data_IF_698668840171
#
_entry.id   IF_698668840171
#
_cell.length_a   1.000
_cell.length_b   1.000
_cell.length_c   1.000
_cell.angle_alpha   90.00
_cell.angle_beta   90.00
_cell.angle_gamma   90.00
#
_symmetry.space_group_name_H-M   'P 1'
#
loop_
_entity.id
_entity.type
_entity.pdbx_description
1 polymer ?
#
# COMPACT_ATOMS: atom_id res chain seq x y z
N UNK A 1 11.25 24.64 -10.00
CA UNK A 1 11.57 23.22 -9.43
C UNK A 1 11.32 22.22 -10.66
N UNK A 2 12.58 21.40 -11.25
CA UNK A 2 12.37 20.40 -12.21
C UNK A 2 12.41 19.06 -11.39
N UNK A 3 10.75 18.55 -11.57
CA UNK A 3 10.40 17.44 -10.94
C UNK A 3 10.54 16.46 -12.05
N UNK A 4 11.72 15.20 -11.76
CA UNK A 4 12.48 14.24 -11.94
C UNK A 4 11.33 13.32 -12.18
N UNK A 5 10.51 13.29 -13.15
CA UNK A 5 9.69 11.63 -12.66
C UNK A 5 10.57 10.68 -13.73
N UNK A 6 10.30 9.62 -12.98
CA UNK A 6 10.75 8.58 -12.90
C UNK A 6 9.92 7.17 -13.62
N UNK A 7 8.58 7.94 -13.88
CA UNK A 7 7.38 7.54 -14.45
C UNK A 7 6.72 7.85 -15.53
N UNK A 8 5.99 7.36 -16.43
CA UNK A 8 5.30 7.81 -17.29
C UNK A 8 3.86 6.93 -17.15
N UNK A 9 2.37 7.74 -17.56
CA UNK A 9 1.11 7.19 -17.57
C UNK A 9 0.80 7.17 -18.64
N UNK A 10 0.13 7.21 -19.66
CA UNK A 10 -0.70 7.48 -20.87
C UNK A 10 -1.44 6.56 -21.24
N UNK A 11 -2.86 6.80 -22.00
CA UNK A 11 -3.37 6.15 -22.73
C UNK A 11 -2.90 5.86 -24.09
N UNK A 12 -3.03 4.61 -24.66
CA UNK A 12 -1.56 4.23 -26.15
C UNK A 12 -2.41 5.08 -27.36
N UNK A 13 -1.63 6.02 -27.57
CA UNK A 13 -1.97 6.85 -29.04
C UNK A 13 -2.64 6.37 -30.05
N UNK A 14 -1.48 5.07 -29.89
CA UNK A 14 -2.11 3.85 -31.25
C UNK A 14 -1.23 2.94 -30.96
N UNK A 15 -1.31 1.71 -31.53
CA UNK A 15 -0.78 -0.05 -31.59
C UNK A 15 0.63 -0.11 -31.51
N UNK A 16 1.33 0.56 -32.43
CA UNK A 16 2.83 0.34 -32.41
C UNK A 16 3.59 0.47 -31.50
N UNK A 17 3.19 0.52 -29.79
CA UNK A 17 4.06 0.46 -29.35
C UNK A 17 4.33 -1.17 -28.52
N UNK A 18 5.32 -1.48 -28.55
CA UNK A 18 5.17 -2.78 -27.97
C UNK A 18 5.57 -2.94 -26.35
N UNK A 19 5.02 -3.70 -25.39
CA UNK A 19 5.10 -4.12 -24.04
C UNK A 19 6.48 -4.46 -23.68
N UNK A 20 7.47 -4.06 -22.86
CA UNK A 20 9.10 -4.37 -22.83
C UNK A 20 8.71 -5.86 -22.05
N UNK A 21 7.76 -6.30 -21.26
CA UNK A 21 7.84 -7.87 -20.71
C UNK A 21 7.26 -8.70 -21.71
N UNK A 22 6.16 -8.63 -21.90
CA UNK A 22 5.29 -9.79 -22.51
C UNK A 22 5.90 -9.62 -24.27
N UNK A 23 6.60 -8.60 -24.60
CA UNK A 23 6.90 -8.56 -26.40
C UNK A 23 5.58 -8.08 -27.18
N UNK A 24 4.40 -8.22 -26.56
CA UNK A 24 3.16 -8.00 -27.00
C UNK A 24 2.76 -6.87 -27.45
N UNK A 25 2.36 -6.47 -28.79
CA UNK A 25 1.79 -4.76 -28.92
C UNK A 25 0.81 -4.50 -27.96
N UNK A 26 0.95 -3.38 -27.23
CA UNK A 26 -0.10 -2.30 -26.53
C UNK A 26 -1.47 -1.45 -27.65
N UNK A 27 -2.11 -2.29 -26.86
CA UNK A 27 -3.49 -1.83 -27.94
C UNK A 27 -4.01 -0.12 -28.15
N UNK A 28 -4.34 0.87 -29.10
CA UNK A 28 -4.75 1.53 -28.73
C UNK A 28 -5.58 2.09 -27.91
N UNK A 29 -5.55 3.07 -27.03
CA UNK A 29 -6.78 3.82 -26.05
C UNK A 29 -6.46 3.09 -24.89
N UNK A 30 -5.44 1.75 -24.66
CA UNK A 30 -5.13 0.84 -23.48
C UNK A 30 -4.42 1.73 -22.76
N UNK A 31 -4.49 1.80 -21.23
CA UNK A 31 -3.76 2.18 -19.97
C UNK A 31 -2.53 1.54 -20.19
N UNK A 32 -1.23 1.96 -20.38
CA UNK A 32 -0.26 1.89 -20.50
C UNK A 32 1.14 2.52 -19.47
N UNK A 33 1.98 1.99 -19.08
CA UNK A 33 2.95 2.81 -17.85
C UNK A 33 3.87 2.47 -18.39
N UNK A 34 4.87 3.90 -18.28
CA UNK A 34 6.37 3.22 -19.02
C UNK A 34 7.53 3.90 -17.33
N UNK A 35 8.87 3.29 -17.92
CA UNK A 35 9.91 3.56 -17.21
C UNK A 35 10.43 4.18 -17.92
N UNK A 36 10.66 5.75 -17.20
CA UNK A 36 11.79 6.32 -18.29
C UNK A 36 12.95 6.33 -17.71
N UNK A 37 14.06 6.00 -19.24
CA UNK A 37 15.29 5.53 -18.69
C UNK A 37 15.97 6.73 -19.32
N UNK A 38 17.36 7.24 -19.35
CA UNK A 38 18.43 7.82 -19.64
C UNK A 38 18.93 7.18 -21.19
N UNK A 39 18.64 7.57 -22.49
CA UNK A 39 19.39 7.46 -23.56
C UNK A 39 20.47 7.25 -23.64
N UNK A 40 21.02 6.34 -24.22
CA UNK A 40 22.72 6.02 -24.58
C UNK A 40 22.62 7.02 -25.41
N UNK A 41 21.97 7.91 -26.50
CA UNK A 41 23.19 8.55 -27.19
C UNK A 41 22.32 10.10 -27.48
N UNK A 42 21.99 10.42 -26.52
CA UNK A 42 21.01 12.15 -26.84
C UNK A 42 20.82 12.02 -25.04
N UNK A 43 20.92 13.19 -24.58
CA UNK A 43 20.58 13.92 -23.24
C UNK A 43 19.55 14.09 -23.07
N UNK A 44 18.61 13.02 -22.62
CA UNK A 44 17.43 13.06 -22.14
C UNK A 44 16.98 11.78 -21.95
N UNK A 45 15.34 11.73 -21.06
CA UNK A 45 15.07 10.05 -20.97
C UNK A 45 13.89 9.65 -22.06
N UNK A 46 13.82 8.35 -22.33
CA UNK A 46 12.74 7.67 -23.04
C UNK A 46 11.98 6.63 -22.52
N UNK A 47 10.71 6.38 -23.10
CA UNK A 47 9.44 5.76 -22.11
C UNK A 47 9.78 4.27 -22.43
N UNK A 48 10.08 3.65 -21.57
CA UNK A 48 10.14 1.93 -21.81
C UNK A 48 8.51 1.41 -21.41
N UNK A 49 7.82 1.82 -22.24
CA UNK A 49 6.03 1.43 -22.41
C UNK A 49 5.74 -0.28 -21.60
N UNK A 50 5.29 -0.43 -21.06
CA UNK A 50 4.39 -1.77 -20.52
C UNK A 50 3.02 -1.74 -20.66
N UNK A 51 2.27 -2.85 -20.96
CA UNK A 51 0.57 -2.76 -20.61
C UNK A 51 0.47 -2.71 -18.73
N UNK A 52 -0.64 -2.29 -18.51
CA UNK A 52 -0.54 -1.92 -17.17
C UNK A 52 -0.04 -2.98 -16.21
N UNK A 53 -0.69 -4.44 -16.34
CA UNK A 53 -0.34 -5.45 -15.53
C UNK A 53 0.68 -5.79 -15.73
N UNK A 54 1.43 -6.14 -17.11
CA UNK A 54 2.90 -5.84 -16.96
C UNK A 54 3.91 -5.52 -16.06
N UNK A 55 3.57 -4.18 -16.01
CA UNK A 55 4.71 -3.38 -14.99
C UNK A 55 4.54 -3.79 -13.90
N UNK A 56 2.66 -4.07 -13.05
CA UNK A 56 3.07 -4.26 -11.82
C UNK A 56 3.66 -5.47 -11.79
N UNK A 57 3.58 -6.37 -12.38
CA UNK A 57 3.96 -7.97 -12.76
C UNK A 57 5.89 -7.82 -12.95
N UNK A 58 6.78 -6.88 -13.27
CA UNK A 58 8.15 -6.21 -13.17
C UNK A 58 8.74 -6.28 -11.79
N UNK A 59 9.75 -5.87 -11.84
CA UNK A 59 10.93 -4.91 -10.69
C UNK A 59 10.82 -3.71 -10.41
N UNK A 60 9.64 -3.17 -11.49
CA UNK A 60 9.65 -1.75 -11.10
C UNK A 60 8.99 -1.52 -9.77
N UNK A 61 9.45 -0.39 -8.46
CA UNK A 61 9.37 -0.31 -7.63
C UNK A 61 8.77 1.32 -7.68
N UNK A 62 7.13 1.45 -7.65
CA UNK A 62 6.88 2.62 -7.53
C UNK A 62 6.73 3.48 -6.23
N UNK A 63 7.35 4.15 -5.41
CA UNK A 63 7.14 4.60 -4.30
C UNK A 63 5.60 5.47 -4.29
N UNK A 64 5.94 6.31 -5.15
CA UNK A 64 4.47 7.18 -5.09
C UNK A 64 3.94 8.00 -6.01
N UNK A 65 2.65 7.95 -6.31
CA UNK A 65 2.20 8.51 -7.91
C UNK A 65 2.78 10.24 -8.00
N UNK A 66 3.42 10.76 -7.04
CA UNK A 66 4.61 12.19 -7.39
C UNK A 66 5.71 11.47 -8.49
N UNK A 67 5.83 10.52 -8.49
CA UNK A 67 6.91 10.16 -9.55
C UNK A 67 6.57 9.61 -10.62
N UNK A 68 5.17 9.56 -10.94
CA UNK A 68 4.75 9.34 -12.38
C UNK A 68 3.94 10.97 -12.73
N UNK A 69 4.79 10.62 -14.30
CA UNK A 69 4.28 12.15 -15.02
C UNK A 69 2.79 11.80 -15.62
N UNK A 70 2.19 13.06 -15.70
CA UNK A 70 0.87 12.70 -16.09
C UNK A 70 0.01 12.27 -15.40
N UNK A 71 0.16 11.60 -14.21
CA UNK A 71 -0.82 10.77 -13.42
C UNK A 71 -2.02 11.48 -13.15
N UNK A 72 -2.33 12.74 -13.47
CA UNK A 72 -3.13 13.59 -13.23
C UNK A 72 -4.28 13.74 -14.47
N UNK A 73 -3.61 13.48 -15.28
CA UNK A 73 -4.57 13.04 -17.00
C UNK A 73 -5.25 12.01 -16.85
N UNK A 74 -4.70 10.99 -16.28
CA UNK A 74 -5.79 9.63 -16.54
C UNK A 74 -7.26 9.94 -16.35
N UNK A 75 -7.88 9.00 -16.09
CA UNK A 75 -9.01 9.22 -15.56
C UNK A 75 -9.17 8.75 -14.07
N UNK A 76 -10.22 9.11 -13.55
CA UNK A 76 -10.12 9.14 -11.77
C UNK A 76 -9.77 7.82 -11.20
N UNK A 77 -10.90 6.45 -11.72
CA UNK A 77 -10.68 4.98 -11.90
C UNK A 77 -9.37 4.21 -12.09
N UNK A 78 -8.71 5.19 -13.24
CA UNK A 78 -7.49 4.36 -13.21
C UNK A 78 -6.24 5.10 -12.57
N UNK A 79 -6.43 5.83 -11.77
CA UNK A 79 -5.48 6.92 -10.94
C UNK A 79 -5.81 6.14 -9.87
N UNK A 80 -7.36 5.48 -8.94
CA UNK A 80 -7.65 4.60 -8.09
C UNK A 80 -6.79 3.38 -7.95
N UNK A 81 -6.75 2.82 -9.09
CA UNK A 81 -6.52 1.50 -9.71
C UNK A 81 -4.51 1.66 -9.33
N UNK A 82 -4.22 2.92 -9.64
CA UNK A 82 -2.62 2.92 -9.43
C UNK A 82 -2.10 3.31 -7.92
N UNK A 83 -2.91 4.15 -7.69
CA UNK A 83 -2.96 4.36 -6.18
C UNK A 83 -3.00 2.89 -5.32
N UNK A 84 -3.96 1.99 -5.73
CA UNK A 84 -3.92 0.19 -5.13
C UNK A 84 -3.11 -0.47 -5.32
N UNK A 85 -2.35 -0.02 -6.41
CA UNK A 85 -1.20 -0.93 -6.67
C UNK A 85 -0.12 -1.07 -5.93
N UNK A 86 0.64 0.43 -5.99
CA UNK A 86 1.28 0.98 -4.74
C UNK A 86 1.53 0.74 -4.04
N UNK A 87 0.24 0.63 -2.97
CA UNK A 87 -0.14 0.18 -1.82
C UNK A 87 0.07 -0.83 -1.23
N UNK A 88 -0.26 -1.84 -2.64
CA UNK A 88 -0.30 -3.23 -2.65
C UNK A 88 1.24 -4.12 -2.71
N UNK A 89 1.83 -3.14 -3.89
CA UNK A 89 3.55 -3.46 -3.36
C UNK A 89 4.29 -3.12 -2.04
N UNK A 90 3.71 -2.56 -1.40
CA UNK A 90 4.17 -1.78 -0.05
C UNK A 90 3.81 -3.01 0.74
N UNK A 91 2.54 -3.61 0.54
CA UNK A 91 2.28 -4.68 1.12
C UNK A 91 2.63 -6.35 0.92
N UNK A 92 3.46 -6.19 0.32
CA UNK A 92 4.38 -7.54 0.37
C UNK A 92 5.41 -7.69 1.66
N UNK A 93 5.35 -6.47 2.53
CA UNK A 93 5.04 -6.75 4.21
C UNK A 93 3.61 -7.33 3.89
N UNK A 94 3.18 -8.57 3.88
CA UNK A 94 2.19 -9.03 4.22
C UNK A 94 1.00 -8.35 4.74
N UNK A 95 -0.34 -8.33 4.53
CA UNK A 95 -1.47 -7.48 5.69
C UNK A 95 -1.22 -8.29 6.99
N UNK A 96 -0.62 -8.13 7.68
CA UNK A 96 -0.51 -8.12 9.07
C UNK A 96 -1.82 -8.25 9.05
N UNK A 97 -2.82 -9.56 10.01
CA UNK A 97 -4.07 -9.73 9.98
C UNK A 97 -4.49 -8.70 11.24
N UNK A 98 -5.12 -7.72 10.58
CA UNK A 98 -5.88 -6.34 11.47
C UNK A 98 -6.64 -7.22 12.60
N UNK A 99 -5.90 -7.04 13.49
CA UNK A 99 -6.30 -8.12 14.92
C UNK A 99 -7.82 -7.10 15.24
N UNK A 100 -9.22 -7.83 15.42
CA UNK A 100 -9.94 -6.55 15.97
C UNK A 100 -9.60 -6.76 17.57
N UNK A 101 -9.82 -5.44 17.95
CA UNK A 101 -9.86 -5.49 19.00
C UNK A 101 -11.59 -4.60 20.24
N UNK A 102 -12.03 -5.09 21.22
CA UNK A 102 -12.80 -4.51 21.68
C UNK A 102 -12.60 -4.01 22.80
N UNK A 103 -13.31 -2.88 23.73
CA UNK A 103 -13.25 -2.50 24.44
C UNK A 103 -14.42 -2.89 25.41
N UNK A 104 -14.31 -3.65 26.51
CA UNK A 104 -15.25 -4.22 27.83
C UNK A 104 -15.06 -3.54 28.81
N UNK A 105 -15.88 -3.38 29.68
CA UNK A 105 -16.01 -2.94 31.05
C UNK A 105 -15.28 -4.49 31.64
N UNK A 106 -14.78 -3.75 33.18
CA UNK A 106 -13.89 -5.33 33.65
C UNK A 106 -14.87 -5.79 34.63
N UNK A 107 -14.63 -6.83 34.38
CA UNK A 107 -15.45 -7.47 34.71
C UNK A 107 -14.70 -9.29 35.20
N UNK A 108 -15.06 -9.47 37.03
CA UNK A 108 -13.89 -10.12 37.61
C UNK A 108 -12.17 -10.30 37.93
N UNK A 109 -11.91 -11.67 38.63
CA UNK A 109 -11.00 -11.34 39.26
C UNK A 109 -9.41 -11.61 37.90
N UNK A 110 -9.81 -11.76 36.41
CA UNK A 110 -8.91 -11.81 35.55
C UNK A 110 -7.58 -10.82 35.84
N UNK A 111 -6.50 -11.53 35.52
CA UNK A 111 -5.17 -10.45 35.21
C UNK A 111 -4.58 -10.16 33.84
N UNK A 112 -3.83 -8.72 33.73
CA UNK A 112 -3.71 -8.22 32.67
C UNK A 112 -2.41 -9.03 31.69
N UNK A 113 -2.56 -9.34 30.76
CA UNK A 113 -1.23 -9.77 30.47
C UNK A 113 -0.10 -9.16 30.39
N UNK A 114 -0.38 -7.69 29.67
CA UNK A 114 0.93 -6.74 30.04
C UNK A 114 1.60 -6.41 31.57
N UNK A 115 0.64 -6.52 32.47
CA UNK A 115 1.57 -5.91 33.41
C UNK A 115 1.00 -6.99 34.97
N UNK A 116 0.56 -8.15 34.41
CA UNK A 116 0.08 -8.80 35.65
C UNK A 116 -0.57 -8.92 36.78
N UNK A 117 -0.84 -7.38 37.01
CA UNK A 117 -1.97 -7.00 37.70
C UNK A 117 -3.65 -7.04 37.42
N UNK A 118 -4.33 -7.27 38.49
CA UNK A 118 -5.68 -7.38 37.98
C UNK A 118 -6.51 -6.54 37.42
N UNK A 119 -7.49 -6.70 36.75
CA UNK A 119 -7.65 -5.92 35.21
C UNK A 119 -8.77 -5.05 35.76
N UNK A 120 -9.63 -5.02 36.93
CA UNK A 120 -10.25 -4.45 37.79
C UNK A 120 -9.78 -2.87 38.25
N UNK A 121 -8.24 -2.76 38.13
CA UNK A 121 -7.61 -1.77 38.19
C UNK A 121 -7.95 -0.63 37.23
N UNK A 122 -8.64 -0.84 36.26
CA UNK A 122 -9.28 -0.20 35.15
C UNK A 122 -10.35 -0.56 34.55
N UNK A 123 -11.26 0.76 34.67
CA UNK A 123 -12.60 0.72 34.24
C UNK A 123 -12.86 -0.21 32.73
N UNK A 124 -11.81 0.25 31.73
CA UNK A 124 -11.51 -0.26 30.41
C UNK A 124 -10.84 -1.43 30.17
N UNK A 125 -10.62 -2.43 29.59
CA UNK A 125 -10.09 -3.27 29.39
C UNK A 125 -10.37 -3.56 27.91
N UNK A 126 -8.92 -3.87 27.17
CA UNK A 126 -9.06 -4.05 25.28
C UNK A 126 -8.69 -6.02 25.52
N UNK A 127 -10.17 -6.59 25.00
CA UNK A 127 -9.66 -8.37 24.36
C UNK A 127 -9.69 -8.42 22.97
N UNK A 128 -8.96 -9.23 22.51
CA UNK A 128 -8.83 -9.40 20.72
C UNK A 128 -10.11 -10.42 20.51
N UNK A 129 -10.85 -9.77 19.42
CA UNK A 129 -11.63 -10.72 18.91
C UNK A 129 -11.55 -11.93 17.98
N UNK A 130 -11.53 -12.78 18.73
CA UNK A 130 -11.65 -13.98 18.01
C UNK A 130 -12.01 -15.31 18.79
N UNK A 131 -12.15 -16.59 18.10
CA UNK A 131 -12.74 -17.69 18.74
C UNK A 131 -11.59 -18.08 19.80
N UNK A 132 -10.78 -17.91 20.09
CA UNK A 132 -10.40 -17.97 21.30
C UNK A 132 -9.55 -16.27 21.34
N UNK A 133 -9.95 -15.61 22.53
CA UNK A 133 -9.17 -14.30 23.15
C UNK A 133 -7.92 -14.63 23.40
N UNK A 134 -6.83 -14.45 23.08
CA UNK A 134 -4.80 -14.85 23.86
C UNK A 134 -4.92 -13.51 24.24
N UNK A 135 -5.93 -11.83 24.26
CA UNK A 135 -4.96 -10.92 24.81
C UNK A 135 -6.12 -10.39 25.96
N UNK A 136 -6.35 -9.91 26.74
CA UNK A 136 -6.90 -9.39 27.68
C UNK A 136 -6.06 -8.25 28.76
N UNK A 137 -6.08 -6.75 28.53
CA UNK A 137 -4.97 -5.94 29.11
C UNK A 137 -5.97 -4.75 29.19
N UNK A 138 -5.73 -4.52 30.39
CA UNK A 138 -5.84 -2.50 30.84
C UNK A 138 -5.68 -1.55 29.23
N UNK A 139 -7.15 -1.46 29.50
CA UNK A 139 -6.56 0.03 28.07
C UNK A 139 -5.56 1.02 28.16
N UNK A 140 -5.16 1.35 29.30
CA UNK A 140 -3.49 1.88 29.62
C UNK A 140 -2.52 1.05 29.05
N UNK A 141 -2.32 -0.14 29.17
CA UNK A 141 -1.54 -1.06 28.97
C UNK A 141 -1.31 -1.16 27.30
N UNK A 142 -2.50 -1.66 26.79
CA UNK A 142 -2.89 -1.92 25.14
C UNK A 142 -2.38 -0.38 24.49
N UNK A 143 -2.44 0.55 25.18
CA UNK A 143 -2.11 2.19 24.32
C UNK A 143 -0.46 2.46 24.17
N UNK A 144 0.38 1.58 25.63
CA UNK A 144 1.59 1.91 25.79
C UNK A 144 2.21 0.81 25.24
N UNK A 145 2.04 -0.09 24.45
CA UNK A 145 2.01 -1.25 23.86
C UNK A 145 2.61 -1.15 22.37
N UNK A 146 3.33 -2.16 21.88
CA UNK A 146 3.50 -1.65 20.49
C UNK A 146 2.16 -2.29 19.97
N UNK A 147 1.63 -2.81 20.22
CA UNK A 147 0.22 -3.82 19.34
C UNK A 147 -1.08 -2.69 19.51
N UNK A 148 -0.32 -1.17 19.57
CA UNK A 148 -1.94 -0.40 18.83
C UNK A 148 -1.30 -0.13 17.55
N UNK A 149 -2.21 0.25 16.67
CA UNK A 149 -2.16 0.69 15.30
C UNK A 149 -2.04 1.84 15.38
N UNK A 150 -0.67 2.49 14.41
CA UNK A 150 0.26 3.53 14.07
C UNK A 150 -1.66 4.93 13.53
N UNK A 151 -2.44 4.28 13.43
CA UNK A 151 -3.17 5.09 12.81
C UNK A 151 -4.12 5.86 14.02
N UNK A 152 -4.09 5.27 15.19
CA UNK A 152 -4.69 5.49 16.44
C UNK A 152 -3.85 6.53 17.11
N UNK A 153 -2.80 7.11 17.30
CA UNK A 153 -2.02 7.88 17.79
C UNK A 153 -2.49 9.74 17.49
#
# INVERSE_FOLDING_TARGET
>A
MQVEYKFDVDYAKSNRSKCNKCRVEIDQNSLRIAMLVQAPNFDGKIPRWFHYDCFWKSKAHVESTAEIKHFDSIRWEDQEKIRSAINSEIGSLKPTKTRKFTVKLSDGDLSCTHCQKPLKHERHTVCESGKKPTLMCHLSCFLKSNECPEDIS
#
